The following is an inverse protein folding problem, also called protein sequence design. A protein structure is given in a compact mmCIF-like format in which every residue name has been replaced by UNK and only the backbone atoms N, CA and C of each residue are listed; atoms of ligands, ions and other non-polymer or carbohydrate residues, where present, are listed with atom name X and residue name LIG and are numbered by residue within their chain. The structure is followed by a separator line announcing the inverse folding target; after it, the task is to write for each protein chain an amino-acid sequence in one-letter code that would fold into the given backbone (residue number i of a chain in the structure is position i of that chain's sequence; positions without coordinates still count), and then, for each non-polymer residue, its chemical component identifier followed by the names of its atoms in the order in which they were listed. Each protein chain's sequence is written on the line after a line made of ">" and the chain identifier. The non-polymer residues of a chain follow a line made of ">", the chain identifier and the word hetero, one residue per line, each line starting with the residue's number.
data_IF_291080780418
#
_entry.id   IF_291080780418
#
_cell.length_a   1.000
_cell.length_b   1.000
_cell.length_c   1.000
_cell.angle_alpha   90.00
_cell.angle_beta   90.00
_cell.angle_gamma   90.00
#
_symmetry.space_group_name_H-M   'P 1'
#
loop_
_entity.id
_entity.type
_entity.pdbx_description
1 polymer ?
#
# COMPACT_ATOMS: atom_id res chain seq x y z
N UNK A 1 26.39 -6.76 3.05
CA UNK A 1 26.10 -7.75 4.75
C UNK A 1 24.69 -8.19 4.46
N UNK A 2 24.45 -9.35 5.42
CA UNK A 2 23.14 -9.42 6.00
C UNK A 2 22.49 -8.41 6.74
N UNK A 3 20.86 -8.41 6.61
CA UNK A 3 20.13 -7.15 7.18
C UNK A 3 20.07 -7.92 8.31
N UNK A 4 20.14 -6.88 9.74
CA UNK A 4 20.76 -7.12 11.27
C UNK A 4 18.74 -6.08 11.68
N UNK A 5 17.82 -6.54 12.16
CA UNK A 5 16.57 -5.92 12.68
C UNK A 5 17.71 -4.82 13.98
N UNK A 6 16.71 -4.00 13.75
CA UNK A 6 17.14 -2.39 14.11
C UNK A 6 17.15 -2.59 15.72
N UNK A 7 18.25 -2.08 16.72
CA UNK A 7 18.19 -1.61 17.75
C UNK A 7 16.77 -0.85 18.63
N UNK A 8 16.40 -1.08 19.73
CA UNK A 8 15.55 0.22 20.10
C UNK A 8 16.45 2.17 20.05
N UNK A 9 17.61 2.25 19.83
CA UNK A 9 17.87 2.87 19.58
C UNK A 9 17.78 3.93 18.24
N UNK A 10 17.78 2.57 17.54
CA UNK A 10 17.81 3.51 16.12
C UNK A 10 16.13 3.26 15.45
N UNK A 11 15.27 2.61 16.21
CA UNK A 11 13.93 2.77 16.43
C UNK A 11 13.50 3.80 17.04
N UNK A 12 14.04 4.65 18.01
CA UNK A 12 13.90 6.02 18.53
C UNK A 12 14.51 7.20 17.62
N UNK A 13 15.18 7.12 17.02
CA UNK A 13 15.75 7.48 16.03
C UNK A 13 15.19 7.77 14.81
N UNK A 14 14.48 6.70 14.47
CA UNK A 14 13.69 6.68 13.14
C UNK A 14 12.26 7.22 13.05
N UNK A 15 11.64 7.03 14.56
CA UNK A 15 10.46 7.74 14.71
C UNK A 15 10.96 8.95 14.71
N UNK A 16 11.87 9.59 15.16
CA UNK A 16 12.43 11.40 15.76
C UNK A 16 11.86 11.48 16.87
N UNK A 17 12.36 13.06 17.55
CA UNK A 17 11.60 13.43 18.62
C UNK A 17 10.27 13.51 18.43
N UNK A 18 9.34 13.34 19.56
CA UNK A 18 7.83 13.37 19.84
C UNK A 18 7.77 14.66 20.89
N UNK A 19 8.72 15.15 21.59
CA UNK A 19 8.92 16.60 22.23
C UNK A 19 7.86 17.72 21.50
N UNK A 20 6.95 18.14 22.61
CA UNK A 20 6.24 19.62 21.77
C UNK A 20 5.07 19.22 21.17
N UNK A 21 5.10 17.62 20.71
CA UNK A 21 3.78 17.04 20.08
C UNK A 21 2.51 17.03 21.12
N UNK A 22 1.42 17.37 20.23
CA UNK A 22 0.29 16.89 21.04
C UNK A 22 0.15 16.08 22.04
N UNK A 23 -0.49 15.23 22.82
CA UNK A 23 -0.29 14.16 23.94
C UNK A 23 -0.73 12.70 23.02
N UNK A 24 -1.97 13.16 22.83
CA UNK A 24 -2.09 11.49 21.41
C UNK A 24 -0.99 11.37 20.22
N UNK A 25 -0.23 12.41 19.92
CA UNK A 25 0.43 11.67 18.82
C UNK A 25 1.37 11.12 19.83
N UNK A 26 2.37 11.75 20.74
CA UNK A 26 3.19 11.40 21.54
C UNK A 26 2.80 9.56 21.18
N UNK A 27 1.80 9.18 22.47
CA UNK A 27 1.06 8.02 22.39
C UNK A 27 0.74 7.16 21.36
N UNK A 28 0.42 7.82 20.35
CA UNK A 28 0.26 6.96 18.34
C UNK A 28 1.73 6.59 18.36
N UNK A 29 2.30 7.49 18.43
CA UNK A 29 3.65 7.40 17.60
C UNK A 29 4.99 6.70 18.80
N UNK A 30 4.45 6.35 19.94
CA UNK A 30 5.41 5.56 20.57
C UNK A 30 5.18 4.53 20.99
N UNK A 31 6.10 3.11 20.32
CA UNK A 31 5.68 2.07 20.27
C UNK A 31 5.67 1.14 21.82
N UNK A 32 4.25 0.30 21.55
CA UNK A 32 4.18 -0.33 22.55
C UNK A 32 4.80 -1.85 22.45
N UNK A 33 4.83 -2.61 23.20
CA UNK A 33 5.15 -3.58 23.16
C UNK A 33 3.97 -4.80 22.73
N UNK A 34 3.04 -4.37 22.57
CA UNK A 34 1.95 -5.01 21.92
C UNK A 34 1.07 -4.54 21.00
N UNK A 35 1.80 -3.29 20.62
CA UNK A 35 1.00 -2.81 19.26
C UNK A 35 2.18 -3.25 17.64
N UNK A 36 3.13 -3.35 17.90
CA UNK A 36 3.98 -3.30 16.85
C UNK A 36 4.73 -4.37 17.27
N UNK A 37 5.25 -5.30 15.94
CA UNK A 37 6.24 -6.10 16.51
C UNK A 37 7.43 -5.73 15.65
N UNK A 38 8.56 -6.32 15.85
CA UNK A 38 10.07 -6.46 15.33
C UNK A 38 10.19 -6.55 13.99
N UNK A 39 10.72 -5.97 12.72
CA UNK A 39 11.01 -6.42 11.72
C UNK A 39 11.64 -8.01 11.84
N UNK A 40 11.19 -9.38 11.32
CA UNK A 40 11.72 -10.04 11.68
C UNK A 40 12.84 -9.99 10.58
N UNK A 41 13.77 -11.30 10.97
CA UNK A 41 14.53 -11.68 9.90
C UNK A 41 14.31 -12.04 9.10
N UNK A 42 14.77 -11.47 7.71
CA UNK A 42 14.43 -12.16 6.35
C UNK A 42 15.15 -13.65 5.93
N UNK A 43 14.00 -14.20 5.26
CA UNK A 43 14.58 -15.82 5.07
C UNK A 43 14.65 -16.00 3.76
N UNK A 44 15.46 -16.78 3.81
CA UNK A 44 15.91 -17.03 1.90
C UNK A 44 14.47 -16.24 0.95
N UNK A 45 15.07 -15.40 0.25
CA UNK A 45 14.56 -14.93 -0.89
C UNK A 45 13.24 -13.81 -0.27
N UNK A 46 13.24 -13.53 0.27
CA UNK A 46 12.97 -12.38 1.23
C UNK A 46 13.47 -10.95 0.30
N UNK A 47 12.53 -10.19 0.78
CA UNK A 47 13.06 -8.82 -0.01
C UNK A 47 14.31 -8.29 0.75
N UNK A 48 14.46 -8.42 2.06
CA UNK A 48 16.03 -8.04 2.47
C UNK A 48 16.91 -8.82 2.67
N UNK A 49 16.34 -10.41 2.09
CA UNK A 49 18.02 -10.97 2.07
C UNK A 49 18.69 -10.87 0.91
N UNK A 50 17.85 -10.24 -0.17
CA UNK A 50 18.17 -9.49 -1.39
C UNK A 50 18.37 -8.30 -1.55
N UNK A 51 18.05 -7.11 -0.87
CA UNK A 51 18.14 -6.24 -1.41
C UNK A 51 18.40 -5.27 -0.13
N UNK A 52 19.76 -4.10 0.04
CA UNK A 52 20.04 -3.70 1.06
C UNK A 52 19.74 -2.31 1.20
N UNK A 53 18.44 -2.11 2.28
CA UNK A 53 17.92 -1.19 2.45
C UNK A 53 18.32 -0.44 3.35
N UNK A 54 18.21 0.64 3.82
CA UNK A 54 18.96 1.28 5.37
C UNK A 54 17.70 1.84 6.17
N UNK A 55 16.15 1.65 5.36
CA UNK A 55 15.08 2.60 5.72
C UNK A 55 15.39 4.07 5.32
N UNK A 56 14.10 4.62 5.69
CA UNK A 56 14.60 6.47 6.01
C UNK A 56 13.49 6.87 7.23
N UNK A 57 14.56 7.41 7.97
CA UNK A 57 13.93 7.96 9.49
C UNK A 57 12.71 9.13 9.10
N UNK A 58 11.65 9.73 10.19
CA UNK A 58 10.79 10.96 9.87
C UNK A 58 11.90 12.26 9.60
N UNK A 59 13.11 12.30 9.95
CA UNK A 59 13.69 13.84 9.71
C UNK A 59 14.49 13.35 8.36
N UNK A 60 14.89 12.37 7.92
CA UNK A 60 14.94 11.94 6.30
C UNK A 60 14.05 12.53 5.62
N UNK A 61 12.71 11.90 6.12
CA UNK A 61 11.41 12.36 5.08
C UNK A 61 11.10 13.15 5.05
N UNK A 62 11.31 14.11 6.02
CA UNK A 62 10.90 15.55 5.77
C UNK A 62 12.02 16.55 5.28
N UNK A 63 12.91 16.34 5.41
CA UNK A 63 14.74 16.88 4.23
C UNK A 63 14.03 17.00 3.10
N UNK A 64 13.81 15.41 2.89
CA UNK A 64 13.56 14.98 1.14
C UNK A 64 13.10 15.95 0.83
N UNK A 65 11.47 17.19 1.00
CA UNK A 65 10.27 17.60 0.66
C UNK A 65 9.93 16.62 -0.24
N UNK A 66 9.13 15.93 0.70
CA UNK A 66 8.06 14.71 0.01
C UNK A 66 7.62 15.28 -0.26
N UNK A 67 6.44 14.65 -1.19
CA UNK A 67 5.12 14.67 -1.57
C UNK A 67 4.06 15.00 -0.77
N UNK A 68 2.91 16.12 -0.86
CA UNK A 68 2.22 16.56 0.02
C UNK A 68 0.80 16.74 -0.96
N UNK A 69 -0.60 16.33 -0.30
CA UNK A 69 -1.39 17.09 -1.14
C UNK A 69 -1.73 18.37 -0.50
N UNK A 70 -2.38 19.36 -1.62
CA UNK A 70 -2.43 20.77 -1.67
C UNK A 70 -3.38 21.39 -1.90
N UNK A 71 -4.46 22.47 -1.61
CA UNK A 71 -5.69 22.91 -1.66
C UNK A 71 -6.09 22.96 -2.59
N UNK A 72 -4.96 22.49 -4.05
CA UNK A 72 -5.74 22.04 -5.29
C UNK A 72 -5.69 21.00 -5.60
N UNK A 73 -4.58 20.17 -4.96
CA UNK A 73 -4.29 18.71 -5.34
C UNK A 73 -4.36 17.76 -4.37
N UNK A 74 -5.72 17.53 -3.83
CA UNK A 74 -6.18 17.03 -2.77
C UNK A 74 -6.94 15.63 -2.82
N UNK A 75 -6.80 14.68 -4.16
CA UNK A 75 -8.14 13.97 -4.42
C UNK A 75 -7.45 12.61 -5.05
N UNK A 76 -7.27 11.46 -3.99
CA UNK A 76 -6.52 10.08 -4.83
C UNK A 76 -7.86 9.41 -6.07
N UNK A 77 -6.93 9.27 -7.09
CA UNK A 77 -7.62 8.51 -8.28
C UNK A 77 -7.65 7.32 -8.64
N UNK A 78 -8.28 6.28 -8.08
CA UNK A 78 -8.11 4.90 -8.86
C UNK A 78 -8.75 4.95 -10.25
N UNK A 79 -7.78 4.00 -11.10
CA UNK A 79 -8.24 4.15 -12.50
C UNK A 79 -8.55 2.80 -13.08
N UNK A 80 -9.66 2.00 -12.83
CA UNK A 80 -10.03 0.66 -13.14
C UNK A 80 -9.76 0.02 -14.70
N UNK A 81 -8.79 -0.79 -15.25
CA UNK A 81 -8.26 -1.13 -16.79
C UNK A 81 -9.18 -2.29 -16.90
N UNK A 82 -9.44 -2.73 -17.75
CA UNK A 82 -10.43 -4.11 -17.92
C UNK A 82 -11.34 -3.87 -16.66
N UNK A 83 -12.29 -5.07 -17.36
CA UNK A 83 -12.84 -5.92 -16.59
C UNK A 83 -12.90 -6.14 -15.25
N UNK A 84 -13.33 -5.73 -14.38
CA UNK A 84 -14.03 -6.33 -12.52
C UNK A 84 -14.91 -6.99 -12.71
N UNK A 85 -15.03 -8.12 -13.21
CA UNK A 85 -15.93 -9.02 -13.09
C UNK A 85 -16.32 -9.51 -11.30
N UNK A 86 -17.61 -9.53 -10.88
CA UNK A 86 -17.58 -9.20 -8.99
C UNK A 86 -17.11 -10.61 -8.38
N UNK A 87 -17.33 -12.00 -9.02
CA UNK A 87 -17.01 -13.13 -8.47
C UNK A 87 -15.58 -12.87 -8.51
N UNK A 88 -14.54 -12.50 -9.40
CA UNK A 88 -13.38 -12.69 -9.13
C UNK A 88 -12.64 -11.33 -9.42
N UNK A 89 -12.56 -10.57 -8.47
CA UNK A 89 -12.31 -9.05 -8.52
C UNK A 89 -12.57 -8.67 -7.04
N UNK A 90 -11.46 -7.77 -6.55
CA UNK A 90 -12.34 -6.94 -5.46
C UNK A 90 -12.65 -5.43 -6.00
N UNK A 91 -14.35 -5.50 -4.98
CA UNK A 91 -15.01 -4.98 -4.97
C UNK A 91 -14.34 -3.06 -5.61
N UNK A 92 -14.64 -2.51 -6.43
CA UNK A 92 -13.83 -0.79 -6.78
C UNK A 92 -14.17 -0.22 -5.51
N UNK A 93 -15.94 0.01 -5.48
CA UNK A 93 -16.00 0.97 -4.05
C UNK A 93 -15.39 -0.09 -2.50
N UNK A 94 -15.04 -0.87 -2.42
CA UNK A 94 -14.51 -1.42 -1.23
C UNK A 94 -13.26 -0.83 -1.31
N UNK A 95 -12.70 -1.09 -2.33
CA UNK A 95 -11.28 -0.65 -2.34
C UNK A 95 -11.20 0.98 -2.35
N UNK A 96 -12.29 1.96 -2.77
CA UNK A 96 -12.50 3.46 -2.80
C UNK A 96 -12.77 3.54 -0.77
N UNK A 97 -13.41 2.74 -0.40
CA UNK A 97 -13.97 2.96 0.97
C UNK A 97 -12.71 2.55 1.95
N UNK A 98 -12.06 1.85 1.91
CA UNK A 98 -10.58 1.04 2.63
C UNK A 98 -9.87 2.46 2.47
N UNK A 99 -9.45 2.75 1.17
CA UNK A 99 -8.26 3.62 0.76
C UNK A 99 -8.80 5.44 1.37
N UNK A 100 -9.61 5.40 1.29
CA UNK A 100 -10.50 7.02 2.17
C UNK A 100 -10.39 6.53 3.23
N UNK A 101 -10.33 6.23 3.87
CA UNK A 101 -10.16 5.53 5.32
C UNK A 101 -8.57 5.60 5.73
N UNK A 102 -8.17 4.77 5.09
CA UNK A 102 -6.26 4.73 5.35
C UNK A 102 -5.82 5.75 4.76
N UNK A 103 -6.15 6.48 4.19
CA UNK A 103 -5.29 7.72 4.06
C UNK A 103 -6.23 9.14 4.24
N UNK A 104 -7.83 9.00 4.84
CA UNK A 104 -8.30 10.02 5.28
C UNK A 104 -8.08 11.03 4.52
N UNK A 105 -8.82 10.71 3.09
CA UNK A 105 -8.90 11.55 2.17
C UNK A 105 -9.88 11.28 1.31
N UNK A 106 -10.21 12.16 0.47
CA UNK A 106 -11.61 11.68 -0.98
C UNK A 106 -10.56 11.08 -1.58
N UNK A 107 -11.26 9.84 -1.92
CA UNK A 107 -10.28 8.81 -2.93
C UNK A 107 -11.96 9.04 -3.77
N UNK A 108 -11.55 8.69 -5.57
CA UNK A 108 -12.42 8.68 -6.56
C UNK A 108 -12.27 7.59 -7.88
N UNK A 109 -12.99 6.53 -7.87
CA UNK A 109 -12.89 5.70 -8.74
C UNK A 109 -13.04 6.22 -10.43
N UNK A 110 -12.55 6.62 -11.29
CA UNK A 110 -13.38 6.77 -12.62
C UNK A 110 -13.70 5.42 -13.36
N UNK A 111 -13.98 6.12 -14.61
CA UNK A 111 -15.22 4.92 -14.84
C UNK A 111 -13.81 4.02 -15.72
N UNK A 112 -14.21 2.38 -16.17
CA UNK A 112 -13.06 1.87 -16.31
C UNK A 112 -12.77 1.87 -17.83
N UNK A 113 -10.73 1.68 -18.35
CA UNK A 113 -10.53 1.66 -19.31
C UNK A 113 -10.40 0.48 -19.83
N UNK A 114 -11.11 0.67 -21.02
CA UNK A 114 -10.71 -0.94 -22.16
C UNK A 114 -9.28 -1.14 -22.15
N UNK A 115 -8.73 -1.84 -22.08
CA UNK A 115 -7.37 -3.10 -22.47
C UNK A 115 -7.54 -3.48 -23.72
N UNK A 116 -7.28 -2.77 -24.76
CA UNK A 116 -7.06 -3.33 -25.87
C UNK A 116 -6.10 -2.55 -26.82
N UNK A 117 -5.44 -3.65 -27.69
CA UNK A 117 -4.46 -3.00 -28.59
C UNK A 117 -4.46 -1.51 -29.13
N UNK A 118 -5.16 -0.59 -28.78
CA UNK A 118 -5.30 0.50 -29.63
C UNK A 118 -4.74 1.59 -28.61
N UNK A 119 -5.13 0.83 -27.08
CA UNK A 119 -4.58 2.17 -25.84
C UNK A 119 -3.18 1.53 -25.46
N UNK A 120 -3.17 -0.13 -25.08
CA UNK A 120 -1.68 -0.19 -24.24
C UNK A 120 -0.86 -1.84 -25.18
N UNK A 121 -0.12 -1.56 -25.14
CA UNK A 121 0.83 -3.22 -25.73
C UNK A 121 0.63 -4.03 -24.98
N UNK A 122 -0.01 -5.22 -25.22
CA UNK A 122 -0.09 -6.35 -24.48
C UNK A 122 0.43 -7.35 -25.03
N UNK A 123 1.08 -8.36 -23.84
CA UNK A 123 1.41 -9.51 -24.62
C UNK A 123 1.30 -10.72 -24.15
N UNK A 124 1.62 -12.46 -24.12
CA UNK A 124 1.11 -13.31 -23.34
C UNK A 124 2.42 -13.70 -22.79
N UNK A 125 1.99 -13.77 -21.43
CA UNK A 125 3.27 -14.19 -20.55
C UNK A 125 3.95 -15.54 -21.29
N UNK A 126 5.33 -15.93 -21.82
CA UNK A 126 5.78 -16.70 -21.98
C UNK A 126 5.71 -17.82 -21.21
N UNK A 127 5.47 -17.90 -19.90
CA UNK A 127 5.62 -19.14 -19.02
C UNK A 127 3.79 -19.60 -18.24
N UNK A 128 3.04 -18.52 -18.22
CA UNK A 128 1.66 -18.93 -17.99
C UNK A 128 0.86 -18.32 -18.84
N UNK A 129 1.03 -17.90 -20.03
CA UNK A 129 0.22 -17.53 -21.15
C UNK A 129 -0.26 -17.08 -20.97
N UNK A 130 -0.76 -16.10 -19.88
CA UNK A 130 -1.67 -15.11 -18.85
C UNK A 130 -1.39 -14.06 -19.93
N UNK A 131 -2.59 -13.13 -20.66
CA UNK A 131 -2.54 -11.94 -20.95
C UNK A 131 -1.83 -10.83 -20.40
N UNK A 132 -0.61 -10.05 -20.81
CA UNK A 132 0.30 -9.10 -19.73
C UNK A 132 -0.16 -7.71 -20.67
N UNK A 133 -0.13 -6.44 -19.89
CA UNK A 133 0.08 -5.11 -19.87
C UNK A 133 1.21 -4.37 -20.01
N UNK A 134 1.88 -3.92 -20.46
CA UNK A 134 3.30 -2.91 -20.71
C UNK A 134 3.03 -1.96 -19.67
N UNK A 135 3.45 -2.07 -18.17
CA UNK A 135 3.36 -0.91 -17.27
C UNK A 135 4.16 0.75 -18.12
N UNK A 136 4.78 0.68 -18.81
CA UNK A 136 5.18 1.87 -19.54
C UNK A 136 3.85 2.64 -20.19
N UNK A 137 3.37 1.73 -21.14
CA UNK A 137 2.03 2.70 -21.45
C UNK A 137 1.05 3.06 -20.40
N UNK A 138 0.97 2.35 -19.73
CA UNK A 138 -0.21 2.61 -18.63
C UNK A 138 0.38 4.19 -18.08
N UNK A 139 1.69 3.84 -17.64
CA UNK A 139 2.07 5.26 -16.66
C UNK A 139 2.07 6.42 -18.01
N UNK A 140 2.75 6.14 -18.86
CA UNK A 140 2.16 6.99 -19.84
C UNK A 140 0.91 7.57 -20.09
N UNK A 141 -0.39 6.60 -20.42
CA UNK A 141 -1.60 6.98 -20.60
C UNK A 141 -2.26 7.75 -18.63
N UNK A 142 -1.83 7.70 -17.72
CA UNK A 142 -1.81 7.95 -17.01
C UNK A 142 -1.61 9.77 -17.00
N UNK A 143 -0.17 9.99 -16.98
CA UNK A 143 0.25 11.43 -16.95
C UNK A 143 -0.29 11.89 -17.57
N UNK A 144 -0.77 11.66 -19.03
CA UNK A 144 -1.84 12.47 -20.30
C UNK A 144 -3.32 13.10 -19.07
N UNK A 145 -3.90 12.29 -18.64
CA UNK A 145 -5.17 11.96 -17.97
C UNK A 145 -5.42 12.10 -16.51
N UNK A 146 -4.57 12.54 -15.79
CA UNK A 146 -4.37 13.22 -14.52
C UNK A 146 -5.41 14.12 -13.97
N UNK A 147 -6.34 14.07 -13.40
CA UNK A 147 -7.27 15.15 -13.00
C UNK A 147 -6.60 16.45 -12.53
N UNK A 148 -7.44 17.51 -12.65
CA UNK A 148 -6.66 18.40 -12.16
C UNK A 148 -6.32 18.62 -10.49
N UNK A 149 -7.86 17.74 -10.26
CA UNK A 149 -7.31 17.76 -8.39
C UNK A 149 -6.67 16.85 -7.82
N UNK A 150 -5.92 15.96 -8.79
CA UNK A 150 -5.71 14.49 -8.71
C UNK A 150 -4.26 15.23 -7.50
N UNK A 151 -4.47 14.61 -6.57
CA UNK A 151 -3.03 14.50 -5.20
C UNK A 151 -1.87 13.17 -6.09
N UNK A 152 -2.97 12.20 -6.73
CA UNK A 152 -2.49 11.24 -7.14
C UNK A 152 -2.76 10.02 -7.99
N UNK A 153 -2.79 9.39 -9.38
CA UNK A 153 -3.77 8.33 -9.66
C UNK A 153 -3.03 7.20 -9.80
N UNK A 154 -3.77 5.86 -9.81
CA UNK A 154 -3.51 4.62 -9.65
C UNK A 154 -4.35 3.55 -10.71
N UNK A 155 -4.31 3.32 -11.57
CA UNK A 155 -4.29 2.46 -12.24
C UNK A 155 -4.66 1.03 -11.14
N UNK A 156 -5.43 -0.01 -11.46
CA UNK A 156 -5.66 -1.22 -10.83
C UNK A 156 -6.39 -1.99 -11.98
N UNK A 157 -5.77 -3.29 -11.69
CA UNK A 157 -6.18 -4.41 -12.61
C UNK A 157 -6.05 -5.79 -12.65
N UNK A 158 -7.14 -6.30 -13.13
CA UNK A 158 -6.91 -8.28 -13.35
C UNK A 158 -6.05 -9.00 -14.11
N UNK A 159 -5.73 -7.95 -15.11
CA UNK A 159 -4.51 -8.38 -15.97
C UNK A 159 -3.15 -8.59 -15.13
N UNK A 160 -2.33 -9.18 -15.62
CA UNK A 160 -1.04 -9.52 -15.47
C UNK A 160 -0.19 -8.09 -15.91
N UNK A 161 0.88 -7.91 -15.09
CA UNK A 161 2.13 -6.83 -15.88
C UNK A 161 3.25 -7.09 -16.01
N UNK A 162 4.11 -6.19 -17.02
CA UNK A 162 5.62 -6.02 -17.44
C UNK A 162 5.99 -5.05 -17.58
N UNK A 163 7.11 -4.67 -17.16
CA UNK A 163 7.84 -3.38 -17.10
C UNK A 163 8.41 -3.79 -18.36
N UNK A 164 8.93 -4.69 -19.11
CA UNK A 164 10.09 -4.55 -20.49
C UNK A 164 9.75 -6.10 -20.86
N UNK A 165 9.89 -5.96 -21.89
CA UNK A 165 10.23 -7.61 -22.78
C UNK A 165 10.90 -8.71 -22.27
N UNK A 166 12.19 -7.85 -21.09
CA UNK A 166 13.00 -9.44 -20.70
C UNK A 166 12.52 -9.68 -19.08
N UNK A 167 11.65 -8.93 -18.59
CA UNK A 167 11.03 -8.93 -17.52
C UNK A 167 9.73 -9.97 -17.70
N UNK A 168 9.97 -10.88 -16.46
CA UNK A 168 8.40 -12.28 -16.34
C UNK A 168 7.26 -11.69 -16.31
N UNK A 169 7.38 -10.61 -15.26
CA UNK A 169 6.66 -10.05 -14.60
C UNK A 169 6.85 -9.05 -13.44
N UNK A 170 5.73 -7.82 -12.74
CA UNK A 170 5.97 -7.10 -12.08
C UNK A 170 4.19 -7.11 -11.32
N UNK A 171 4.07 -6.82 -9.81
CA UNK A 171 3.03 -6.69 -9.09
C UNK A 171 2.57 -5.28 -9.59
N UNK A 172 3.61 -4.20 -9.86
CA UNK A 172 3.08 -2.89 -10.45
C UNK A 172 4.20 -2.32 -10.24
N UNK A 173 4.16 -0.94 -10.72
CA UNK A 173 5.54 0.16 -11.16
C UNK A 173 4.34 1.38 -10.87
N UNK A 174 5.92 2.24 -10.50
CA UNK A 174 5.06 3.27 -10.12
C UNK A 174 6.21 4.77 -10.33
N UNK A 175 5.74 6.02 -10.64
CA UNK A 175 6.79 6.99 -10.91
C UNK A 175 6.16 7.79 -9.75
N UNK A 176 6.93 8.27 -8.52
CA UNK A 176 6.50 8.88 -7.35
C UNK A 176 6.76 10.44 -7.76
N UNK A 177 7.42 10.94 -8.77
CA UNK A 177 7.73 11.83 -9.23
C UNK A 177 6.41 12.37 -9.60
N UNK A 178 6.03 12.23 -10.77
CA UNK A 178 5.06 12.13 -11.31
C UNK A 178 3.47 12.01 -10.60
N UNK A 179 3.34 10.86 -9.58
CA UNK A 179 2.30 10.84 -9.16
C UNK A 179 1.62 9.93 -9.78
N UNK A 180 1.98 8.76 -10.53
CA UNK A 180 1.08 8.20 -11.42
C UNK A 180 1.44 6.46 -10.93
N UNK A 181 0.86 5.42 -10.78
CA UNK A 181 0.98 3.96 -10.54
C UNK A 181 -0.11 3.16 -11.61
N UNK A 182 0.69 2.23 -11.52
CA UNK A 182 -0.22 0.71 -12.22
C UNK A 182 -0.05 -0.68 -10.80
N UNK A 183 -1.32 -1.52 -10.81
CA UNK A 183 -0.72 -2.80 -9.82
C UNK A 183 -1.87 -3.48 -10.81
N UNK A 184 -1.69 -4.96 -10.54
CA UNK A 184 -2.11 -5.70 -10.73
C UNK A 184 -2.82 -6.70 -9.39
N UNK A 185 -3.85 -6.72 -9.60
CA UNK A 185 -4.52 -7.93 -8.28
C UNK A 185 -4.25 -9.56 -8.83
N UNK A 186 -3.81 -9.70 -10.08
CA UNK A 186 -4.19 -11.04 -11.21
C UNK A 186 -3.56 -12.01 -10.28
N UNK A 187 -2.49 -11.69 -9.66
CA UNK A 187 -1.67 -12.93 -9.16
C UNK A 187 -1.99 -13.09 -7.85
N UNK A 188 -2.98 -12.16 -6.82
CA UNK A 188 -3.76 -12.44 -5.61
C UNK A 188 -4.75 -13.96 -5.74
N UNK A 189 -5.24 -14.00 -6.86
CA UNK A 189 -6.04 -15.20 -7.16
C UNK A 189 -6.06 -16.22 -7.55
N UNK A 190 -5.76 -16.77 -6.62
CA UNK A 190 -5.64 -18.73 -6.76
C UNK A 190 -5.82 -19.37 -8.04
N UNK A 191 -6.68 -18.92 -9.14
CA UNK A 191 -7.06 -19.40 -10.30
C UNK A 191 -6.26 -19.03 -11.09
N UNK A 192 -5.15 -17.98 -10.99
CA UNK A 192 -3.93 -17.43 -11.69
C UNK A 192 -3.07 -18.76 -11.91
N UNK A 193 -2.88 -18.81 -11.22
CA UNK A 193 -1.96 -19.97 -10.76
C UNK A 193 -2.57 -21.36 -11.56
N UNK A 194 -3.84 -21.79 -11.66
CA UNK A 194 -4.86 -22.47 -11.69
C UNK A 194 -5.41 -23.58 -10.68
N UNK A 195 -5.08 -23.05 -9.33
CA UNK A 195 -5.35 -23.85 -7.70
C UNK A 195 -7.00 -23.25 -8.38
N UNK A 196 -7.99 -24.19 -7.10
CA UNK A 196 -8.73 -24.01 -6.80
C UNK A 196 -9.13 -22.92 -5.55
N UNK A 197 -9.93 -21.98 -6.29
CA UNK A 197 -10.42 -20.61 -4.87
C UNK A 197 -11.13 -21.43 -4.07
N UNK A 198 -10.72 -21.52 -2.77
CA UNK A 198 -11.24 -21.89 -1.31
C UNK A 198 -11.83 -21.00 -1.19
N UNK A 199 -13.00 -21.49 0.32
CA UNK A 199 -13.94 -20.54 0.87
C UNK A 199 -13.33 -19.26 1.56
N UNK A 200 -13.86 -18.45 1.38
CA UNK A 200 -13.43 -17.07 1.50
C UNK A 200 -12.06 -16.42 0.92
N UNK A 201 -12.13 -16.80 -0.25
CA UNK A 201 -10.89 -16.39 -1.27
C UNK A 201 -10.75 -15.19 -1.87
N UNK A 202 -12.24 -14.30 -1.36
CA UNK A 202 -13.01 -13.21 -1.81
C UNK A 202 -12.31 -12.12 -0.55
N UNK A 203 -12.90 -12.56 0.72
CA UNK A 203 -11.84 -11.28 1.77
C UNK A 203 -10.42 -11.37 1.79
N UNK A 204 -9.75 -12.87 1.09
CA UNK A 204 -8.22 -12.90 1.05
C UNK A 204 -7.70 -11.95 -0.02
N UNK A 205 -8.44 -11.75 -1.01
CA UNK A 205 -8.11 -10.83 -2.27
C UNK A 205 -8.14 -9.78 -2.10
N UNK A 206 -9.63 -9.36 -1.34
CA UNK A 206 -9.82 -8.00 -1.40
C UNK A 206 -8.65 -7.68 0.05
N UNK A 207 -8.56 -8.37 0.63
CA UNK A 207 -7.40 -7.79 2.00
C UNK A 207 -6.28 -7.75 1.35
N UNK A 208 -6.01 -8.83 0.71
CA UNK A 208 -4.44 -8.06 -0.82
C UNK A 208 -4.78 -7.13 -1.59
N UNK A 209 -5.32 -7.31 -2.12
CA UNK A 209 -5.75 -6.05 -2.79
C UNK A 209 -5.65 -4.81 -1.96
N UNK A 210 -6.00 -4.07 -0.63
CA UNK A 210 -6.27 -3.62 -0.16
C UNK A 210 -4.98 -3.08 0.47
N UNK A 211 -3.96 -3.83 0.88
CA UNK A 211 -2.88 -4.08 1.20
C UNK A 211 -1.73 -3.49 0.40
N UNK A 212 -1.68 -3.92 -1.00
CA UNK A 212 -1.10 -3.35 -2.29
C UNK A 212 -1.35 -2.20 -2.99
N UNK A 213 -2.77 -1.37 -2.42
CA UNK A 213 -2.87 -0.27 -2.55
C UNK A 213 -2.34 0.74 -1.35
N UNK A 214 -2.82 0.47 -0.39
CA UNK A 214 -1.82 1.22 0.71
C UNK A 214 -0.73 1.39 0.71
N UNK A 215 0.12 0.47 0.06
CA UNK A 215 1.43 0.13 0.19
C UNK A 215 2.12 1.47 -1.03
N UNK A 216 1.72 1.05 -2.06
CA UNK A 216 1.70 1.56 -3.09
C UNK A 216 1.78 3.23 -3.45
N UNK A 217 0.27 3.18 -2.75
CA UNK A 217 -0.36 4.40 -2.62
C UNK A 217 0.88 5.48 -1.61
N UNK A 218 0.88 4.98 -0.24
CA UNK A 218 1.86 5.78 0.65
C UNK A 218 3.56 5.42 -0.38
N UNK A 219 3.59 5.40 -1.21
CA UNK A 219 5.11 5.68 -2.11
C UNK A 219 4.91 6.43 -2.67
N UNK A 220 3.79 7.28 -3.26
CA UNK A 220 3.06 8.48 -3.71
C UNK A 220 3.01 10.16 -2.90
N UNK A 221 3.16 9.43 -1.37
CA UNK A 221 3.45 10.31 -0.66
C UNK A 221 5.00 10.24 -0.18
N UNK A 222 6.11 9.54 -0.96
CA UNK A 222 7.42 9.68 -0.94
C UNK A 222 7.92 8.71 0.31
N UNK A 223 7.28 7.86 0.96
CA UNK A 223 7.66 6.91 2.03
C UNK A 223 8.45 6.01 1.55
N UNK A 224 9.27 5.98 1.49
CA UNK A 224 10.12 4.65 1.36
C UNK A 224 9.82 2.94 2.21
N UNK A 225 10.38 2.37 1.60
CA UNK A 225 9.98 0.54 2.38
C UNK A 225 10.83 0.89 3.66
N UNK A 226 9.61 0.34 4.66
CA UNK A 226 10.03 0.14 6.36
C UNK A 226 11.08 -1.13 6.72
N UNK A 227 11.99 -0.78 6.96
CA UNK A 227 13.33 -1.85 8.20
C UNK A 227 13.22 -1.41 9.44
N UNK A 228 12.32 -1.57 9.83
CA UNK A 228 12.20 -1.03 11.46
C UNK A 228 11.34 -1.87 12.03
N UNK A 229 10.05 -2.08 11.39
CA UNK A 229 8.87 -3.04 12.37
C UNK A 229 8.28 -3.63 11.34
N UNK A 230 7.65 -4.69 11.70
CA UNK A 230 6.49 -5.60 10.78
C UNK A 230 5.49 -4.39 10.55
N UNK A 231 5.60 -4.02 9.00
CA UNK A 231 4.77 -3.05 8.49
C UNK A 231 4.15 -3.28 7.24
N UNK A 232 3.18 -2.45 6.56
CA UNK A 232 2.61 -2.63 5.61
C UNK A 232 3.60 -1.87 4.53
N UNK A 233 4.44 -0.94 5.21
CA UNK A 233 5.61 -0.66 4.29
C UNK A 233 7.15 -1.51 3.85
N UNK A 234 7.34 -2.58 4.35
CA UNK A 234 7.88 -3.04 3.66
C UNK A 234 8.07 -3.74 2.47
N UNK A 235 9.78 -3.99 2.22
CA UNK A 235 9.35 -4.46 0.63
C UNK A 235 9.03 -6.03 0.68
N UNK A 236 8.09 -6.56 -0.58
CA UNK A 236 8.52 -7.90 -0.79
C UNK A 236 8.53 -8.62 -2.09
N UNK A 237 9.46 -9.75 -2.50
CA UNK A 237 9.96 -10.58 -3.61
C UNK A 237 8.42 -11.35 -3.92
N UNK A 238 7.76 -11.51 -3.06
CA UNK A 238 6.99 -12.77 -3.14
C UNK A 238 5.79 -12.50 -2.45
N UNK A 239 4.38 -13.47 -2.78
CA UNK A 239 3.19 -13.43 -2.29
C UNK A 239 3.23 -13.49 -0.59
N UNK A 240 3.87 -14.42 -0.40
CA UNK A 240 3.62 -15.31 0.99
C UNK A 240 4.41 -14.40 1.68
N UNK A 241 5.82 -13.54 1.52
CA UNK A 241 6.73 -12.62 1.95
C UNK A 241 5.40 -11.41 2.48
N UNK A 242 4.46 -11.56 1.60
CA UNK A 242 3.45 -9.81 1.73
C UNK A 242 2.55 -10.11 2.15
N UNK A 243 1.95 -11.64 2.54
CA UNK A 243 1.26 -12.32 3.56
C UNK A 243 1.58 -12.14 5.01
N UNK A 244 2.32 -12.44 5.16
CA UNK A 244 3.22 -12.16 6.69
C UNK A 244 3.02 -10.88 7.49
N UNK A 245 2.54 -10.00 6.21
CA UNK A 245 2.91 -8.01 7.02
C UNK A 245 1.54 -7.65 7.45
N UNK A 246 1.39 -6.91 8.41
CA UNK A 246 0.45 -5.94 8.65
C UNK A 246 -0.26 -5.32 7.75
N UNK A 247 -1.83 -5.49 7.71
CA UNK A 247 -2.24 -4.49 6.94
C UNK A 247 -2.75 -2.85 8.07
N UNK A 248 -1.12 -2.41 8.74
CA UNK A 248 -0.88 -1.22 9.29
C UNK A 248 0.38 -0.61 8.96
N UNK A 249 0.40 0.61 9.35
CA UNK A 249 1.73 1.19 9.37
C UNK A 249 2.32 1.27 11.21
N UNK A 250 3.75 1.06 10.91
CA UNK A 250 4.32 0.98 12.45
C UNK A 250 4.54 2.76 12.73
N UNK A 251 4.68 3.02 13.40
CA UNK A 251 4.99 4.58 14.34
C UNK A 251 5.63 5.43 13.15
N UNK A 252 6.59 4.52 12.85
CA UNK A 252 7.84 5.56 11.87
C UNK A 252 6.54 5.65 10.69
N UNK A 253 6.40 5.09 10.35
CA UNK A 253 5.67 5.26 8.49
C UNK A 253 4.30 6.10 8.95
N UNK A 254 3.58 5.32 10.08
CA UNK A 254 2.01 6.45 9.96
C UNK A 254 2.50 8.26 10.39
N UNK A 255 3.76 7.76 11.49
CA UNK A 255 4.05 9.57 11.60
C UNK A 255 4.57 10.42 9.97
N UNK A 256 5.26 9.89 9.29
CA UNK A 256 5.08 10.16 7.69
C UNK A 256 4.10 10.69 7.38
N UNK A 257 3.29 9.73 7.24
CA UNK A 257 1.92 9.87 6.38
C UNK A 257 1.20 10.84 6.92
N UNK A 258 0.99 10.61 8.51
CA UNK A 258 0.50 11.63 8.61
C UNK A 258 0.97 13.35 8.85
N UNK A 259 2.01 13.22 9.09
CA UNK A 259 2.62 14.51 8.72
C UNK A 259 2.83 15.29 7.30
N UNK A 260 2.21 14.00 6.36
CA UNK A 260 2.38 14.59 4.98
C UNK A 260 0.81 15.19 5.13
N UNK A 261 -0.48 14.48 5.14
CA UNK A 261 -1.57 14.76 5.10
C UNK A 261 -2.11 15.49 6.45
N UNK A 262 -1.98 15.55 7.19
CA UNK A 262 -2.57 16.31 8.85
C UNK A 262 -3.80 15.39 9.27
N UNK A 263 -4.03 14.67 9.34
CA UNK A 263 -5.35 13.98 9.34
C UNK A 263 -5.48 13.82 11.40
N UNK A 264 -6.42 13.40 11.75
CA UNK A 264 -7.23 12.81 13.18
C UNK A 264 -6.68 11.36 13.01
N UNK A 265 -5.26 11.19 13.76
CA UNK A 265 -5.32 10.12 14.17
C UNK A 265 -6.34 9.11 14.76
N UNK A 266 -6.93 9.86 15.36
CA UNK A 266 -8.26 8.60 16.51
C UNK A 266 -9.71 8.94 15.43
N UNK A 267 -9.91 9.62 14.74
CA UNK A 267 -10.74 9.57 13.56
C UNK A 267 -10.25 8.75 12.61
N UNK A 268 -9.39 8.43 12.13
CA UNK A 268 -8.86 7.80 10.78
C UNK A 268 -8.96 6.24 11.45
N UNK A 269 -8.32 5.69 12.46
CA UNK A 269 -8.45 4.65 13.42
C UNK A 269 -10.12 4.21 13.82
N UNK A 270 -10.61 5.00 13.67
CA UNK A 270 -12.19 4.56 14.14
C UNK A 270 -12.72 4.17 13.01
N UNK A 271 -12.39 4.88 11.57
CA UNK A 271 -12.77 5.01 10.29
C UNK A 271 -12.49 3.59 9.91
N UNK A 272 -11.25 3.24 9.74
CA UNK A 272 -10.50 2.39 9.43
C UNK A 272 -11.05 0.68 10.09
N UNK A 273 -11.44 0.70 11.39
CA UNK A 273 -11.76 -0.10 12.34
C UNK A 273 -13.21 -0.52 11.77
N UNK A 274 -14.07 0.81 11.43
CA UNK A 274 -15.79 0.67 10.80
C UNK A 274 -15.10 -0.37 9.54
N UNK A 275 -14.07 0.13 8.30
CA UNK A 275 -14.54 -0.44 7.32
C UNK A 275 -13.67 -2.08 7.75
N UNK A 276 -12.57 -2.54 8.33
CA UNK A 276 -12.42 -3.74 8.21
C UNK A 276 -13.37 -4.39 9.17
N UNK A 277 -14.18 -4.33 9.74
CA UNK A 277 -15.20 -4.92 10.11
C UNK A 277 -15.98 -5.64 8.91
N UNK A 278 -16.41 -4.17 8.28
CA UNK A 278 -17.63 -4.20 7.09
C UNK A 278 -17.47 -5.21 5.89
N UNK A 279 -15.75 -5.49 5.95
CA UNK A 279 -15.13 -6.10 5.13
C UNK A 279 -14.50 -7.60 5.83
N UNK A 280 -14.48 -7.99 7.15
CA UNK A 280 -14.67 -9.40 7.15
C UNK A 280 -13.44 -9.09 7.69
N UNK A 281 -12.21 -8.63 7.66
CA UNK A 281 -11.07 -8.31 8.24
C UNK A 281 -11.05 -7.83 9.39
N UNK A 282 -11.44 -9.29 10.18
CA UNK A 282 -11.03 -9.40 11.84
C UNK A 282 -9.67 -9.38 12.52
N UNK A 283 -8.48 -9.55 12.42
CA UNK A 283 -7.82 -9.43 12.76
C UNK A 283 -7.16 -7.87 13.02
N UNK A 284 -7.19 -7.28 11.65
CA UNK A 284 -7.20 -5.54 11.76
C UNK A 284 -8.08 -5.13 12.59
N UNK A 285 -9.10 -5.42 12.28
CA UNK A 285 -10.58 -4.76 13.28
C UNK A 285 -10.22 -5.03 14.97
N UNK A 286 -9.99 -6.38 15.41
CA UNK A 286 -9.23 -6.02 17.05
C UNK A 286 -7.87 -5.84 16.98
N UNK A 287 -7.36 -5.42 16.41
CA UNK A 287 -5.79 -4.91 16.26
C UNK A 287 -5.96 -3.15 16.61
N UNK A 288 -7.27 -2.63 15.73
CA UNK A 288 -7.62 -1.28 16.06
C UNK A 288 -8.18 -1.46 16.90
N UNK A 289 -9.36 -2.30 17.69
CA UNK A 289 -9.69 -2.34 18.93
C UNK A 289 -9.00 -2.15 20.26
N UNK A 290 -8.04 -3.26 19.99
CA UNK A 290 -7.23 -2.61 20.83
C UNK A 290 -6.40 -1.41 20.92
N UNK A 291 -5.91 -1.07 20.00
CA UNK A 291 -5.24 -0.03 19.94
C UNK A 291 -6.04 1.51 20.07
N UNK A 292 -7.22 1.73 20.10
CA UNK A 292 -7.73 2.45 20.46
C UNK A 292 -8.05 3.06 21.87
N UNK A 293 -8.57 1.64 22.27
CA UNK A 293 -8.62 1.50 23.93
C UNK A 293 -7.37 1.90 24.57
N UNK A 294 -6.37 1.21 24.47
CA UNK A 294 -5.30 1.73 24.61
C UNK A 294 -5.13 3.02 24.92
N UNK A 295 -5.11 4.05 23.68
CA UNK A 295 -5.01 5.40 23.45
C UNK A 295 -6.13 6.55 23.91
N UNK A 296 -7.10 5.83 24.58
CA UNK A 296 -8.55 6.70 25.27
C UNK A 296 -8.18 6.12 26.80
N UNK A 297 -7.20 5.50 27.41
CA UNK A 297 -6.59 5.75 28.77
C UNK A 297 -5.88 6.82 29.14
N UNK A 298 -6.17 7.33 29.92
CA UNK A 298 -5.53 8.41 30.67
C UNK A 298 -4.19 8.07 31.50
#
# INVERSE_FOLDING_TARGET
>A
MAFTPPDEKTIRNAIGDLNGLPAVFQRVFTPDKNGFDPIPEPRPGDWLAVHNERGQTFDEFKASQPNRPGQKQHIIYLQPLGDFAPEHSPSNDKLCEFAAAFFAMEVKVLPPVKIDGSTFVTRRNPITNNPQILTGDVLDFLKTHIPADAFCILAITMEDLYPEPSWNFVFGQASVRERVGVYSFARYDPAFYGEVRAPGYETLLLRRSCKVLAHETSHMFSLAHCTYFNCLMNGSNHLAEADRRPLHLCPVCLRKLQWSIDFDLLKRYSALEGVYRADGFTDEANWLTRRLKNLQRD
#
